data_IF_539061966359
#
_entry.id   IF_539061966359
#
_cell.length_a   1.000
_cell.length_b   1.000
_cell.length_c   1.000
_cell.angle_alpha   90.00
_cell.angle_beta   90.00
_cell.angle_gamma   90.00
#
_symmetry.space_group_name_H-M   'P 1'
#
loop_
_entity.id
_entity.type
_entity.pdbx_description
1 polymer ?
#
# COMPACT_ATOMS: atom_id res chain seq x y z
N UNK A 1 -4.03 -3.21 2.40
CA UNK A 1 -2.76 -3.35 3.00
C UNK A 1 -1.90 -3.25 2.39
N UNK A 2 -0.82 -2.42 2.66
CA UNK A 2 0.81 -2.95 1.74
C UNK A 2 1.87 -3.96 3.11
N UNK A 3 1.96 -4.44 2.29
CA UNK A 3 3.29 -5.78 3.32
C UNK A 3 4.30 -5.66 2.66
N UNK A 4 5.51 -5.01 3.46
CA UNK A 4 6.98 -4.64 3.49
C UNK A 4 7.86 -5.87 3.82
N UNK A 5 8.76 -6.85 2.78
CA UNK A 5 9.36 -7.94 3.37
C UNK A 5 11.20 -7.20 3.17
N UNK A 6 12.15 -7.25 4.03
CA UNK A 6 13.24 -7.26 4.37
C UNK A 6 13.68 -8.41 4.45
N UNK A 7 15.23 -8.53 3.73
CA UNK A 7 15.65 -9.64 3.80
C UNK A 7 14.99 -11.20 2.96
N UNK A 8 16.14 -11.75 2.44
CA UNK A 8 16.54 -13.05 1.92
C UNK A 8 15.80 -14.23 2.55
N UNK A 9 13.92 -14.10 2.26
CA UNK A 9 13.29 -15.27 2.66
C UNK A 9 12.50 -14.26 3.73
N UNK A 10 11.94 -13.23 3.90
CA UNK A 10 11.46 -12.36 4.69
C UNK A 10 11.74 -12.79 5.87
N UNK A 11 13.24 -12.59 6.53
CA UNK A 11 13.25 -12.05 7.88
C UNK A 11 12.60 -10.93 8.96
N UNK A 12 12.12 -9.39 8.22
CA UNK A 12 11.23 -9.10 8.72
C UNK A 12 10.09 -8.63 7.71
N UNK A 13 9.10 -8.63 8.64
CA UNK A 13 7.34 -8.14 7.48
C UNK A 13 6.88 -7.09 8.35
N UNK A 14 6.50 -5.71 7.73
CA UNK A 14 6.07 -5.00 8.38
C UNK A 14 4.58 -4.60 7.59
N UNK A 15 3.79 -4.52 7.67
CA UNK A 15 2.19 -4.07 7.38
C UNK A 15 1.80 -2.80 7.92
N UNK A 16 1.61 -1.89 6.41
CA UNK A 16 1.36 -0.72 6.71
C UNK A 16 -0.42 -1.06 6.63
N UNK A 17 -1.02 -0.72 7.17
CA UNK A 17 -2.61 -0.65 7.12
C UNK A 17 -3.39 0.22 7.87
N UNK A 18 -4.83 0.45 7.52
CA UNK A 18 -5.44 1.31 8.09
C UNK A 18 -5.25 1.89 9.71
N UNK A 19 -5.45 2.50 10.39
CA UNK A 19 -5.15 2.73 11.93
C UNK A 19 -6.77 2.05 11.94
N UNK A 20 -7.83 1.64 11.63
CA UNK A 20 -8.70 0.48 12.21
C UNK A 20 -8.27 -0.69 12.03
N UNK A 21 -7.24 -1.27 11.36
CA UNK A 21 -6.78 -2.52 11.15
C UNK A 21 -5.82 -2.84 12.03
N UNK A 22 -5.18 -2.11 12.24
CA UNK A 22 -3.85 -1.94 13.48
C UNK A 22 -3.83 -3.21 14.48
N UNK A 23 -4.87 -2.69 15.29
CA UNK A 23 -4.96 -3.47 16.38
C UNK A 23 -5.74 -5.05 16.20
N UNK A 24 -6.21 -5.02 15.31
CA UNK A 24 -6.79 -6.47 14.90
C UNK A 24 -5.62 -7.43 14.51
N UNK A 25 -5.25 -7.08 13.94
CA UNK A 25 -3.58 -7.49 12.23
C UNK A 25 -2.75 -7.57 13.84
N UNK A 26 -2.23 -7.17 14.52
CA UNK A 26 -1.41 -6.79 15.81
C UNK A 26 -2.02 -8.09 16.84
N UNK A 27 -3.45 -8.76 16.84
CA UNK A 27 -3.50 -9.73 17.90
C UNK A 27 -3.44 -11.11 17.41
N UNK A 28 -3.75 -10.86 15.68
CA UNK A 28 -3.81 -11.70 14.86
C UNK A 28 -2.33 -12.78 14.95
N UNK A 29 -1.38 -11.82 15.12
CA UNK A 29 0.18 -12.45 14.84
C UNK A 29 1.22 -11.17 15.45
N UNK A 30 1.52 -11.12 16.40
CA UNK A 30 2.32 -10.37 17.28
C UNK A 30 3.48 -10.36 16.97
N UNK A 31 4.07 -11.17 16.10
CA UNK A 31 5.54 -10.95 15.34
C UNK A 31 5.25 -10.02 14.34
N UNK A 32 4.29 -9.32 13.75
CA UNK A 32 4.35 -8.44 12.62
C UNK A 32 4.81 -7.20 13.27
N UNK A 33 5.28 -5.89 12.40
CA UNK A 33 5.32 -4.81 12.81
C UNK A 33 3.99 -4.45 11.98
N UNK A 34 3.81 -4.14 12.57
CA UNK A 34 2.06 -3.51 11.99
C UNK A 34 2.23 -1.92 12.59
N UNK A 35 2.34 -1.08 11.15
CA UNK A 35 2.28 0.05 11.04
C UNK A 35 0.75 0.59 10.83
N UNK A 36 -0.01 1.78 11.43
CA UNK A 36 -1.57 1.87 11.09
C UNK A 36 -1.08 3.37 10.82
N UNK A 37 -0.55 3.42 9.38
CA UNK A 37 -0.37 4.71 9.10
C UNK A 37 -1.42 5.40 7.95
N UNK A 38 -2.06 4.66 7.59
CA UNK A 38 -3.09 5.20 6.68
C UNK A 38 -4.65 5.13 7.57
N UNK A 39 -4.82 6.65 7.20
CA UNK A 39 -6.15 7.46 7.40
C UNK A 39 -7.03 7.15 6.54
N UNK A 40 -8.44 6.88 6.72
CA UNK A 40 -9.76 6.76 5.90
C UNK A 40 -10.64 7.90 6.63
N UNK A 41 -10.44 8.90 6.23
CA UNK A 41 -11.80 9.83 6.48
C UNK A 41 -12.76 10.11 4.96
N UNK A 42 -13.29 10.25 5.55
CA UNK A 42 -14.68 10.61 4.41
C UNK A 42 -14.98 12.30 4.36
N UNK A 43 -14.83 12.46 2.81
CA UNK A 43 -14.63 13.77 2.61
C UNK A 43 -14.74 13.53 0.93
N UNK A 44 -14.94 14.86 0.50
CA UNK A 44 -15.73 14.93 -0.95
C UNK A 44 -13.83 15.04 -1.78
N UNK A 45 -14.33 13.81 -2.70
CA UNK A 45 -12.79 13.24 -3.41
C UNK A 45 -12.10 14.55 -3.81
N UNK A 46 -12.79 15.68 -4.84
CA UNK A 46 -12.27 16.68 -4.73
C UNK A 46 -11.87 17.78 -3.74
N UNK A 47 -12.01 17.79 -2.89
CA UNK A 47 -12.05 18.50 -1.44
C UNK A 47 -10.25 18.95 -1.24
N UNK A 48 -9.86 19.67 -0.65
CA UNK A 48 -8.53 19.64 -0.17
C UNK A 48 -8.37 19.06 0.83
N UNK A 49 -9.21 18.53 1.96
CA UNK A 49 -9.17 17.59 2.82
C UNK A 49 -8.79 16.05 2.32
N UNK A 50 -9.37 15.84 1.13
CA UNK A 50 -9.01 14.52 0.38
C UNK A 50 -7.20 14.63 -0.05
N UNK A 51 -7.46 15.45 -0.35
CA UNK A 51 -5.68 15.78 -1.09
C UNK A 51 -5.20 15.63 -0.28
N UNK A 52 -5.36 16.89 0.88
CA UNK A 52 -4.34 16.43 2.19
C UNK A 52 -4.64 15.31 2.48
N UNK A 53 -5.33 14.40 2.83
CA UNK A 53 -5.16 12.91 3.82
C UNK A 53 -4.53 12.14 2.76
N UNK A 54 -4.77 11.96 1.45
CA UNK A 54 -3.96 11.10 0.45
C UNK A 54 -2.40 11.58 0.45
N UNK A 55 -2.07 12.96 0.76
CA UNK A 55 -0.63 12.89 0.53
C UNK A 55 -0.19 12.70 1.84
N UNK A 56 -0.62 12.99 3.39
CA UNK A 56 0.14 12.18 4.30
C UNK A 56 -0.11 11.04 4.29
N UNK A 57 -1.23 10.16 3.60
CA UNK A 57 -1.10 8.61 3.76
C UNK A 57 0.01 8.25 2.44
N UNK A 58 0.54 8.79 1.82
CA UNK A 58 1.73 8.71 0.87
C UNK A 58 3.17 9.00 1.61
N UNK A 59 2.95 9.75 1.90
CA UNK A 59 4.18 10.65 2.55
C UNK A 59 4.80 9.22 3.74
N UNK A 60 3.93 9.04 4.77
CA UNK A 60 3.68 8.04 6.02
C UNK A 60 4.32 6.78 5.49
N UNK A 61 4.01 6.26 4.43
CA UNK A 61 4.17 4.91 3.60
C UNK A 61 5.39 4.96 3.14
N UNK A 62 5.63 6.22 2.02
CA UNK A 62 7.13 6.26 1.56
C UNK A 62 8.30 6.41 2.42
N UNK A 63 8.02 6.88 3.44
CA UNK A 63 8.91 7.16 4.21
C UNK A 63 9.18 5.78 4.77
N UNK A 64 8.65 4.72 5.11
CA UNK A 64 8.80 3.53 5.57
C UNK A 64 9.41 2.30 4.37
N UNK A 65 8.95 3.18 3.20
CA UNK A 65 9.63 2.01 1.98
C UNK A 65 10.87 2.06 1.85
N UNK A 66 11.14 3.03 2.20
CA UNK A 66 12.82 3.05 2.01
C UNK A 66 13.72 1.95 2.12
N UNK A 67 13.80 0.91 3.40
CA UNK A 67 14.28 -0.05 3.83
C UNK A 67 13.58 -0.95 3.19
N UNK A 68 12.50 -1.20 2.83
CA UNK A 68 11.83 -2.34 2.37
C UNK A 68 12.50 -3.13 0.88
N UNK A 69 12.88 -4.25 0.89
CA UNK A 69 13.10 -4.71 -0.16
C UNK A 69 12.12 -5.02 -1.26
N UNK A 70 11.07 -5.60 -0.79
CA UNK A 70 10.12 -6.43 -1.73
C UNK A 70 8.98 -5.50 -1.20
N UNK A 71 7.60 -5.70 -1.98
CA UNK A 71 6.67 -4.89 -1.40
C UNK A 71 4.90 -5.82 -1.93
N UNK A 72 4.07 -6.27 -1.39
CA UNK A 72 2.91 -6.80 -1.37
C UNK A 72 2.36 -6.26 -0.97
N UNK A 73 1.47 -5.52 -2.49
CA UNK A 73 0.67 -4.34 -2.25
C UNK A 73 -1.09 -4.73 -2.33
N UNK A 74 -2.17 -4.32 -1.70
CA UNK A 74 -3.43 -4.67 -2.31
C UNK A 74 -4.42 -5.57 -1.14
N UNK A 75 -3.91 -6.55 -0.66
CA UNK A 75 -4.62 -7.61 -0.34
C UNK A 75 -5.60 -7.12 1.08
N UNK A 76 -6.63 -7.48 1.38
CA UNK A 76 -7.59 -6.73 2.57
C UNK A 76 -7.61 -4.85 2.24
N UNK A 77 -7.36 -4.28 1.04
CA UNK A 77 -7.21 -3.15 1.32
C UNK A 77 -8.57 -2.11 1.28
N UNK A 78 -9.57 -3.15 0.37
CA UNK A 78 -10.88 -2.64 0.39
C UNK A 78 -10.77 -1.73 -0.62
N UNK A 79 -12.08 -0.58 -0.98
CA UNK A 79 -12.15 0.28 -2.23
C UNK A 79 -12.75 1.74 -1.71
N UNK A 80 -12.12 2.12 -0.08
CA UNK A 80 -12.51 3.55 0.22
C UNK A 80 -11.60 4.33 -0.81
N UNK A 81 -12.32 5.55 -0.89
CA UNK A 81 -11.86 6.12 -2.33
C UNK A 81 -10.40 6.94 -1.72
N UNK A 82 -10.55 7.59 -0.53
CA UNK A 82 -8.68 7.63 0.32
C UNK A 82 -7.45 6.65 -0.04
N UNK A 83 -7.97 4.95 -0.07
CA UNK A 83 -7.18 4.38 -0.27
C UNK A 83 -7.02 4.11 -1.50
N UNK A 84 -7.71 3.96 -2.41
CA UNK A 84 -7.77 3.77 -3.93
C UNK A 84 -6.99 5.05 -4.05
N UNK A 85 -6.88 6.20 -3.64
CA UNK A 85 -6.06 7.05 -4.56
C UNK A 85 -4.29 7.37 -3.59
N UNK A 86 -4.70 6.88 -2.51
CA UNK A 86 -3.16 5.86 -1.85
C UNK A 86 -2.60 5.04 -3.14
N UNK A 87 -3.28 4.10 -2.96
CA UNK A 87 -2.34 3.20 -3.26
C UNK A 87 -2.25 3.21 -5.45
N UNK A 88 -2.88 3.89 -5.79
CA UNK A 88 -2.09 4.21 -7.08
C UNK A 88 -0.85 5.23 -6.68
N UNK A 89 -1.34 6.26 -6.55
CA UNK A 89 0.56 6.74 -5.55
C UNK A 89 1.26 5.91 -5.32
N UNK A 90 1.18 5.05 -4.35
CA UNK A 90 2.31 4.27 -3.74
C UNK A 90 2.67 3.57 -5.05
N UNK A 91 1.62 2.82 -5.64
CA UNK A 91 2.38 1.89 -7.29
C UNK A 91 3.20 2.35 -7.80
N UNK A 92 2.77 4.23 -8.34
CA UNK A 92 3.62 4.26 -8.91
C UNK A 92 4.79 5.03 -9.08
N UNK A 93 5.20 5.29 -7.19
CA UNK A 93 6.41 5.25 -6.52
C UNK A 93 7.08 4.18 -6.77
N UNK A 94 6.74 2.92 -6.38
CA UNK A 94 6.94 1.70 -6.43
C UNK A 94 7.89 1.37 -7.96
N UNK A 95 6.74 1.42 -8.86
CA UNK A 95 7.40 1.71 -10.19
C UNK A 95 8.63 2.38 -10.73
N UNK A 96 8.60 3.46 -10.40
CA UNK A 96 9.16 4.43 -10.23
C UNK A 96 10.82 4.34 -9.87
N UNK A 97 10.44 3.61 -8.85
CA UNK A 97 12.05 3.05 -7.54
C UNK A 97 11.95 1.65 -8.39
N UNK A 98 11.41 1.40 -9.12
CA UNK A 98 11.82 -0.65 -9.38
C UNK A 98 12.13 -1.33 -8.33
N UNK A 99 11.36 -1.34 -7.66
CA UNK A 99 10.90 -2.44 -6.23
C UNK A 99 9.94 -3.72 -7.12
N UNK A 100 10.89 -4.60 -6.60
CA UNK A 100 10.28 -6.08 -6.53
C UNK A 100 8.29 -5.71 -5.88
N UNK A 101 7.57 -6.02 -6.53
CA UNK A 101 6.29 -5.55 -6.49
C UNK A 101 5.11 -6.85 -6.96
N UNK A 102 4.49 -7.17 -5.71
CA UNK A 102 3.42 -8.11 -6.14
C UNK A 102 1.70 -7.83 -5.68
N UNK A 103 1.09 -7.81 -6.51
CA UNK A 103 0.06 -7.08 -6.70
C UNK A 103 -1.12 -7.55 -6.46
N UNK A 104 -1.89 -7.80 -5.27
CA UNK A 104 -3.16 -9.30 -5.08
C UNK A 104 -4.03 -7.89 -4.39
N UNK A 105 -5.35 -8.98 -4.60
CA UNK A 105 -6.69 -8.66 -3.64
C UNK A 105 -6.99 -7.25 -4.34
N UNK A 106 -7.49 -5.85 -3.80
CA UNK A 106 -8.24 -4.63 -4.16
C UNK A 106 -7.12 -3.93 -5.13
N UNK A 107 -5.59 -4.20 -4.85
CA UNK A 107 -4.29 -3.62 -5.51
C UNK A 107 -4.59 -4.39 -7.04
N UNK A 108 -5.04 -5.20 -7.64
CA UNK A 108 -5.61 -6.00 -8.44
C UNK A 108 -6.64 -4.91 -8.93
N UNK A 109 -7.76 -4.72 -8.41
CA UNK A 109 -9.12 -3.93 -8.70
C UNK A 109 -8.42 -2.58 -9.66
N UNK A 110 -7.42 -2.02 -8.35
CA UNK A 110 -6.94 -0.50 -8.44
C UNK A 110 -6.12 -0.11 -10.11
N UNK A 111 -5.20 -1.69 -10.18
CA UNK A 111 -4.89 -1.40 -11.41
C UNK A 111 -5.69 -1.92 -12.94
N UNK A 112 -7.10 -2.64 -12.49
CA UNK A 112 -7.82 -2.84 -13.94
C UNK A 112 -8.59 -1.54 -13.90
N UNK A 113 -8.80 -0.66 -13.04
CA UNK A 113 -9.37 0.93 -13.27
C UNK A 113 -8.65 1.66 -13.90
N UNK A 114 -6.99 1.42 -13.72
CA UNK A 114 -6.10 2.71 -14.22
C UNK A 114 -4.69 1.89 -14.51
N UNK A 115 -4.99 1.12 -16.17
CA UNK A 115 -4.00 -0.24 -16.64
C UNK A 115 -2.69 0.34 -16.85
N UNK A 116 -2.62 2.24 -17.00
CA UNK A 116 -1.57 3.08 -17.14
C UNK A 116 -0.54 2.84 -15.77
N UNK A 117 -0.98 2.94 -14.99
CA UNK A 117 0.13 2.50 -13.83
C UNK A 117 1.27 1.46 -14.20
N UNK A 118 0.83 0.73 -14.54
CA UNK A 118 1.99 -0.37 -14.90
C UNK A 118 3.10 0.04 -16.45
N UNK A 119 2.37 1.24 -16.87
CA UNK A 119 3.36 0.99 -18.08
C UNK A 119 4.87 1.18 -17.88
N UNK A 120 5.62 0.63 -18.95
CA UNK A 120 7.02 0.56 -18.68
C UNK A 120 7.67 -0.30 -17.51
N UNK A 121 6.93 -0.91 -16.37
CA UNK A 121 7.05 -1.97 -15.42
C UNK A 121 7.28 -3.27 -16.02
N UNK A 122 8.34 -3.60 -15.71
CA UNK A 122 8.76 -4.99 -15.71
C UNK A 122 8.03 -5.99 -14.34
N UNK A 123 7.21 -6.45 -14.52
CA UNK A 123 6.28 -7.19 -13.40
C UNK A 123 7.47 -8.01 -13.02
N UNK A 124 7.15 -8.19 -11.48
CA UNK A 124 8.13 -9.28 -10.62
C UNK A 124 7.18 -10.15 -10.41
N UNK A 125 5.63 -9.65 -10.03
CA UNK A 125 5.12 -10.54 -10.26
C UNK A 125 3.14 -9.94 -9.89
N UNK A 126 1.95 -10.70 -10.31
CA UNK A 126 0.59 -10.32 -10.22
C UNK A 126 0.25 -11.62 -9.19
N UNK A 127 -0.84 -11.48 -8.67
CA UNK A 127 -1.21 -12.36 -7.60
C UNK A 127 -2.70 -12.33 -8.26
N UNK A 128 -3.27 -13.66 -8.18
CA UNK A 128 -5.12 -13.42 -8.84
C UNK A 128 -5.63 -13.97 -7.87
#
# INVERSE_FOLDING_TARGET
MIIGLIGKGADLVTIMCSEEAGIPIKCYSPELIVCPVIQLKDCAEESDQFKQVCETNYNSIVSLLDRIDSVVIGPGAGRHPVMIHTLEKVISYLIEKNKPLVIDGDGLWVVTQKPSLLTGYVLSAIAT
#
